data_IF_770054655116
#
_entry.id   IF_770054655116
#
_cell.length_a   1.000
_cell.length_b   1.000
_cell.length_c   1.000
_cell.angle_alpha   90.00
_cell.angle_beta   90.00
_cell.angle_gamma   90.00
#
_symmetry.space_group_name_H-M   'P 1'
#
loop_
_entity.id
_entity.type
_entity.pdbx_description
1 polymer ?
#
# COMPACT_ATOMS: atom_id res chain seq x y z
N UNK A 1 -1.11 36.21 -2.42
CA UNK A 1 -1.85 36.00 -3.11
C UNK A 1 -1.11 34.85 -4.61
N UNK A 2 -0.58 34.09 -4.62
CA UNK A 2 0.05 33.28 -5.46
C UNK A 2 -0.54 31.51 -4.71
N UNK A 3 -1.25 31.08 -5.85
CA UNK A 3 -1.88 29.83 -4.72
C UNK A 3 -1.05 28.77 -4.85
N UNK A 4 -1.32 27.53 -4.23
CA UNK A 4 -0.93 26.33 -3.69
C UNK A 4 -0.33 25.74 -5.03
N UNK A 5 0.60 25.48 -4.83
CA UNK A 5 1.05 24.14 -5.89
C UNK A 5 0.67 23.07 -5.15
N UNK A 6 -0.41 22.49 -5.06
CA UNK A 6 -0.64 21.21 -5.20
C UNK A 6 0.58 20.12 -5.54
N UNK A 7 1.50 20.07 -4.45
CA UNK A 7 2.61 19.19 -4.35
C UNK A 7 1.47 17.24 -4.83
N UNK A 8 0.94 17.50 -5.82
CA UNK A 8 0.83 15.86 -6.46
C UNK A 8 2.20 15.24 -6.22
N UNK A 9 2.64 14.79 -5.56
CA UNK A 9 4.06 13.93 -5.32
C UNK A 9 4.07 13.03 -6.24
N UNK A 10 5.06 12.93 -7.10
CA UNK A 10 5.11 11.62 -8.80
C UNK A 10 4.93 10.77 -8.14
N UNK A 11 4.12 9.85 -8.53
CA UNK A 11 4.25 8.33 -7.98
C UNK A 11 5.39 7.65 -8.56
N UNK A 12 6.43 7.74 -7.67
CA UNK A 12 7.57 7.45 -7.64
C UNK A 12 7.57 6.27 -8.40
N UNK A 13 8.33 5.86 -9.41
CA UNK A 13 8.50 4.82 -10.38
C UNK A 13 9.06 3.63 -9.91
N UNK A 14 9.64 3.61 -8.98
CA UNK A 14 10.81 2.76 -7.44
C UNK A 14 9.40 2.21 -6.98
N UNK A 15 8.40 3.25 -6.63
CA UNK A 15 7.01 2.42 -5.22
C UNK A 15 6.92 1.22 -6.34
N UNK A 16 6.37 2.31 -7.41
CA UNK A 16 5.07 1.13 -8.14
C UNK A 16 5.99 0.07 -8.75
N UNK A 17 7.38 0.02 -9.02
CA UNK A 17 7.92 -1.18 -9.03
C UNK A 17 8.81 -2.29 -7.98
N UNK A 18 8.55 -1.60 -6.73
CA UNK A 18 8.36 -2.85 -5.56
C UNK A 18 7.31 -3.11 -5.07
N UNK A 19 5.89 -2.84 -5.49
CA UNK A 19 4.77 -2.83 -5.08
C UNK A 19 4.07 -4.13 -6.19
N UNK A 20 4.42 -4.40 -7.37
CA UNK A 20 3.42 -4.75 -8.23
C UNK A 20 4.86 -5.34 -9.51
N UNK A 21 6.00 -4.86 -9.63
CA UNK A 21 6.85 -5.56 -10.70
C UNK A 21 7.51 -6.57 -9.96
N UNK A 22 8.39 -5.82 -8.56
CA UNK A 22 8.88 -7.06 -7.81
C UNK A 22 8.50 -8.10 -7.73
N UNK A 23 7.43 -8.23 -6.93
CA UNK A 23 6.45 -9.48 -6.89
C UNK A 23 5.90 -10.33 -7.94
N UNK A 24 5.64 -9.78 -9.16
CA UNK A 24 5.22 -10.60 -10.36
C UNK A 24 6.44 -10.98 -11.02
N UNK A 25 7.65 -10.25 -10.96
CA UNK A 25 8.83 -10.89 -11.31
C UNK A 25 9.20 -12.25 -10.65
N UNK A 26 8.95 -12.07 -8.97
CA UNK A 26 9.26 -13.20 -8.45
C UNK A 26 8.19 -14.95 -9.14
N UNK A 27 6.85 -14.22 -8.78
CA UNK A 27 6.29 -15.12 -9.26
C UNK A 27 6.08 -15.83 -10.50
N UNK A 28 6.50 -14.81 -12.04
CA UNK A 28 7.36 -15.77 -13.07
C UNK A 28 8.39 -15.77 -13.18
N UNK A 29 9.43 -16.00 -11.83
CA UNK A 29 10.57 -17.05 -12.10
C UNK A 29 10.32 -18.58 -11.37
N UNK A 30 9.66 -18.30 -10.17
CA UNK A 30 8.89 -19.19 -9.80
C UNK A 30 8.56 -20.59 -10.80
N UNK A 31 7.43 -19.98 -11.59
CA UNK A 31 6.57 -20.49 -12.88
C UNK A 31 7.43 -20.91 -14.02
N UNK A 32 8.53 -20.17 -13.98
CA UNK A 32 9.74 -20.48 -15.54
C UNK A 32 10.81 -21.96 -14.77
N UNK A 33 10.97 -21.72 -13.54
CA UNK A 33 11.87 -22.39 -13.22
C UNK A 33 11.14 -23.88 -12.76
N UNK A 34 9.63 -23.86 -12.21
CA UNK A 34 8.97 -25.30 -12.96
C UNK A 34 8.77 -25.76 -13.85
N UNK A 35 9.16 -24.95 -15.19
CA UNK A 35 8.50 -25.04 -16.73
C UNK A 35 9.88 -25.69 -17.38
N UNK A 36 11.01 -24.94 -17.07
CA UNK A 36 12.42 -25.49 -17.59
C UNK A 36 12.76 -27.38 -16.95
N UNK A 37 12.26 -27.18 -15.69
CA UNK A 37 12.46 -28.56 -15.31
C UNK A 37 11.29 -29.46 -15.72
N UNK A 38 10.26 -29.38 -16.42
CA UNK A 38 9.37 -30.33 -16.80
C UNK A 38 8.35 -30.29 -16.10
N UNK A 39 7.97 -29.51 -14.76
CA UNK A 39 7.19 -29.69 -13.83
C UNK A 39 7.11 -31.20 -13.19
N UNK A 40 7.89 -31.86 -13.08
CA UNK A 40 8.35 -32.32 -11.55
C UNK A 40 7.46 -32.43 -10.65
N UNK A 41 7.67 -33.36 -9.69
CA UNK A 41 6.75 -32.95 -8.22
C UNK A 41 7.94 -31.76 -7.51
N UNK A 42 9.42 -32.36 -7.43
CA UNK A 42 10.24 -31.54 -7.10
C UNK A 42 10.52 -29.91 -7.90
N UNK A 43 10.42 -29.87 -8.76
CA UNK A 43 10.36 -28.77 -9.32
C UNK A 43 9.07 -27.99 -8.94
N UNK A 44 7.72 -28.24 -9.11
CA UNK A 44 6.89 -27.83 -8.60
C UNK A 44 6.57 -27.55 -7.16
N UNK A 45 7.11 -28.21 -5.95
CA UNK A 45 7.38 -28.21 -4.90
C UNK A 45 7.84 -26.78 -4.88
N UNK A 46 9.14 -26.65 -5.07
CA UNK A 46 10.31 -25.61 -5.37
C UNK A 46 9.70 -23.89 -6.30
N UNK A 47 9.21 -24.39 -7.19
CA UNK A 47 8.27 -23.29 -8.36
C UNK A 47 6.94 -22.65 -6.83
N UNK A 48 6.00 -23.48 -6.82
CA UNK A 48 5.30 -22.89 -5.64
C UNK A 48 5.75 -22.63 -4.14
N UNK A 49 7.08 -22.72 -3.72
CA UNK A 49 7.56 -21.99 -2.64
C UNK A 49 7.81 -20.96 -3.05
N UNK A 50 8.63 -20.16 -4.38
CA UNK A 50 9.24 -19.44 -5.15
C UNK A 50 7.66 -18.16 -5.33
N UNK A 51 6.61 -18.74 -5.78
CA UNK A 51 5.86 -18.07 -5.88
C UNK A 51 4.47 -17.54 -4.87
N UNK A 52 4.50 -18.71 -4.20
CA UNK A 52 3.99 -18.45 -2.42
C UNK A 52 4.96 -17.37 -1.80
N UNK A 53 6.44 -17.04 -2.15
CA UNK A 53 7.10 -15.30 -1.55
C UNK A 53 6.61 -14.74 -2.64
N UNK A 54 6.39 -14.63 -3.96
CA UNK A 54 6.07 -13.49 -4.51
C UNK A 54 4.46 -12.75 -4.29
N UNK A 55 3.58 -14.08 -3.81
CA UNK A 55 2.53 -13.60 -3.60
C UNK A 55 2.23 -12.88 -1.87
N UNK A 56 2.76 -13.17 -1.44
CA UNK A 56 2.97 -12.94 0.51
C UNK A 56 3.66 -11.57 0.33
N UNK A 57 4.54 -11.55 -0.67
CA UNK A 57 5.12 -10.15 -0.79
C UNK A 57 4.02 -8.74 -1.43
N UNK A 58 3.27 -9.11 -2.25
CA UNK A 58 2.40 -8.82 -2.75
C UNK A 58 1.24 -8.56 -1.62
N UNK A 59 0.79 -9.99 -0.78
CA UNK A 59 -0.17 -9.72 0.39
C UNK A 59 0.49 -8.45 1.18
N UNK A 60 1.26 -8.45 1.53
CA UNK A 60 2.22 -7.16 2.43
C UNK A 60 1.88 -6.15 1.87
N UNK A 61 1.54 -5.93 0.21
CA UNK A 61 2.02 -4.68 0.06
C UNK A 61 0.46 -3.99 0.09
N UNK A 62 0.08 -4.95 -0.36
CA UNK A 62 -1.60 -4.80 0.01
C UNK A 62 -2.52 -4.24 1.50
N UNK A 63 -1.67 -5.08 2.56
CA UNK A 63 -2.52 -5.29 3.82
C UNK A 63 -1.54 -3.23 4.04
N UNK A 64 -0.76 -3.41 3.32
CA UNK A 64 0.55 -2.07 4.48
C UNK A 64 -0.46 -0.35 4.25
N UNK A 65 -1.15 -0.99 2.62
CA UNK A 65 -1.81 0.28 1.81
C UNK A 65 -3.11 0.43 2.65
N UNK A 66 -3.84 -0.64 2.84
CA UNK A 66 -5.28 -0.76 3.51
C UNK A 66 -4.91 -0.12 5.16
N UNK A 67 -4.07 -0.83 6.05
CA UNK A 67 -3.73 -0.05 6.98
C UNK A 67 -3.09 1.17 7.37
N UNK A 68 -2.47 2.02 6.52
CA UNK A 68 -2.28 2.98 6.27
C UNK A 68 -3.13 4.21 5.70
N UNK A 69 -4.27 3.25 5.52
CA UNK A 69 -5.52 4.81 4.71
C UNK A 69 -6.29 4.67 5.96
N UNK A 70 -6.34 3.72 7.18
CA UNK A 70 -6.92 4.46 8.54
C UNK A 70 -6.07 4.80 9.06
N UNK A 71 -5.01 5.65 9.33
CA UNK A 71 -4.05 6.48 10.15
C UNK A 71 -4.64 8.10 9.43
N UNK A 72 -4.51 8.57 8.30
CA UNK A 72 -5.07 9.42 8.13
C UNK A 72 -6.39 9.56 9.06
N UNK A 73 -7.25 8.77 9.20
CA UNK A 73 -8.89 9.01 9.74
C UNK A 73 -8.51 9.37 10.90
N UNK A 74 -7.56 8.63 11.59
CA UNK A 74 -6.86 8.77 13.14
C UNK A 74 -6.43 10.01 13.59
N UNK A 75 -5.72 10.13 11.91
CA UNK A 75 -5.17 12.00 12.71
C UNK A 75 -5.88 12.48 12.55
N UNK A 76 -7.05 12.73 11.97
CA UNK A 76 -8.16 13.64 11.49
C UNK A 76 -9.35 13.68 12.93
N UNK A 77 -9.37 12.61 13.32
CA UNK A 77 -9.92 12.33 14.96
C UNK A 77 -9.48 12.95 16.01
N UNK A 78 -8.02 13.12 15.83
CA UNK A 78 -6.84 13.30 17.04
C UNK A 78 -6.83 14.99 17.09
N UNK A 79 -6.90 15.25 16.06
CA UNK A 79 -7.06 16.74 15.29
C UNK A 79 -8.27 17.47 15.89
N UNK A 80 -9.76 16.72 15.82
CA UNK A 80 -10.81 17.37 15.76
C UNK A 80 -10.69 17.11 17.73
N UNK A 81 -10.39 16.05 18.49
CA UNK A 81 -10.44 16.18 19.48
C UNK A 81 -9.61 17.27 20.22
N UNK A 82 -8.16 17.70 19.67
CA UNK A 82 -7.42 18.65 20.54
C UNK A 82 -7.92 20.18 19.90
N UNK A 83 -9.04 20.05 18.69
CA UNK A 83 -9.76 21.13 18.83
C UNK A 83 -11.27 21.71 20.06
N UNK A 84 -11.77 20.47 20.08
CA UNK A 84 -12.85 20.46 20.82
C UNK A 84 -12.09 20.65 21.73
N UNK A 85 -11.12 20.16 23.02
CA UNK A 85 -10.23 20.69 24.34
C UNK A 85 -9.32 22.00 24.05
N UNK A 86 -9.46 22.68 23.49
CA UNK A 86 -9.05 23.83 23.38
C UNK A 86 -10.25 25.12 23.05
N UNK A 87 -10.94 24.65 22.78
CA UNK A 87 -11.87 25.92 22.01
C UNK A 87 -13.54 25.29 22.63
N UNK A 88 -13.58 24.38 23.39
CA UNK A 88 -14.78 24.05 23.86
C UNK A 88 -16.10 23.42 22.74
N UNK A 89 -15.66 23.56 21.63
CA UNK A 89 -16.78 23.60 20.28
C UNK A 89 -16.01 22.31 19.55
N UNK A 90 -16.57 21.66 18.10
CA UNK A 90 -15.98 21.06 17.58
C UNK A 90 -15.43 21.68 16.14
N UNK A 91 -14.95 21.30 14.88
CA UNK A 91 -14.51 22.45 14.06
C UNK A 91 -15.22 22.30 13.29
N UNK A 92 -16.04 21.18 12.75
CA UNK A 92 -17.24 21.24 11.76
C UNK A 92 -18.73 22.69 12.32
N UNK A 93 -18.86 22.21 13.63
CA UNK A 93 -19.34 23.78 13.90
C UNK A 93 -18.92 25.38 13.89
N UNK A 94 -17.94 24.94 13.45
CA UNK A 94 -17.28 26.46 13.26
C UNK A 94 -16.99 27.03 11.99
N UNK A 95 -17.02 25.73 11.18
CA UNK A 95 -17.38 25.92 9.86
C UNK A 95 -18.70 26.13 8.90
N UNK A 96 -19.01 27.72 8.83
CA UNK A 96 -20.14 27.61 7.72
C UNK A 96 -20.47 26.43 7.11
N UNK A 97 -21.61 25.98 7.16
CA UNK A 97 -21.68 24.88 6.00
C UNK A 97 -22.36 25.91 4.63
N UNK A 98 -21.52 25.56 3.70
CA UNK A 98 -21.65 26.09 2.15
C UNK A 98 -22.36 25.54 1.33
#
# INVERSE_FOLDING_TARGET
MTAETSDVLPSSPLILFLRWVLPAIVCVVGIALAAANGFDDDSLEGGAAIVGAGLSICLMNVLWRVGISGDSDRDAEVAARDHFDRFGRWPDESAPSR
#
